data_IF_552544982244
#
_entry.id   IF_552544982244
#
_cell.length_a   1.000
_cell.length_b   1.000
_cell.length_c   1.000
_cell.angle_alpha   90.00
_cell.angle_beta   90.00
_cell.angle_gamma   90.00
#
_symmetry.space_group_name_H-M   'P 1'
#
loop_
_entity.id
_entity.type
_entity.pdbx_description
1 polymer ?
#
# COMPACT_ATOMS: atom_id res chain seq x y z
N UNK A 1 13.71 10.79 -5.96
CA UNK A 1 12.66 10.58 -5.44
C UNK A 1 11.54 10.17 -5.79
N UNK A 2 10.53 9.28 -5.04
CA UNK A 2 9.33 8.57 -6.10
C UNK A 2 8.35 9.17 -5.41
N UNK A 3 7.11 9.41 -6.19
CA UNK A 3 5.85 9.42 -4.87
C UNK A 3 5.08 8.36 -5.29
N UNK A 4 4.79 7.51 -3.62
CA UNK A 4 4.23 6.51 -3.92
C UNK A 4 3.04 7.08 -3.01
N UNK A 5 1.78 6.06 -3.36
CA UNK A 5 0.76 6.36 -3.11
C UNK A 5 -0.08 4.55 -2.65
N UNK A 6 -0.82 4.36 -1.53
CA UNK A 6 -1.25 4.05 -1.13
C UNK A 6 -2.57 3.74 -0.19
N UNK A 7 -3.11 2.46 -0.02
CA UNK A 7 -3.78 2.15 1.13
C UNK A 7 -4.01 1.51 2.41
N UNK A 8 -3.73 1.73 3.43
CA UNK A 8 -3.70 0.69 4.53
C UNK A 8 -5.37 0.70 5.05
N UNK A 9 -4.97 -0.51 5.84
CA UNK A 9 -6.33 -0.74 6.40
C UNK A 9 -5.47 -1.88 7.43
N UNK A 10 -6.20 -2.41 8.33
CA UNK A 10 -6.12 -3.71 9.20
C UNK A 10 -5.38 -5.03 8.33
N UNK A 11 -4.33 -5.46 8.20
CA UNK A 11 -3.74 -6.41 8.55
C UNK A 11 -4.86 -8.01 7.81
N UNK A 12 -5.61 -7.97 8.84
CA UNK A 12 -6.75 -8.94 8.47
C UNK A 12 -8.19 -8.62 7.67
N UNK A 13 -8.31 -7.40 7.70
CA UNK A 13 -8.92 -7.08 6.40
C UNK A 13 -8.75 -7.08 4.98
N UNK A 14 -7.55 -6.92 4.81
CA UNK A 14 -6.21 -6.86 3.51
C UNK A 14 -6.02 -8.05 3.11
N UNK A 15 -6.04 -9.09 3.67
CA UNK A 15 -5.31 -10.15 3.89
C UNK A 15 -6.53 -11.34 3.96
N UNK A 16 -7.08 -11.53 4.64
CA UNK A 16 -8.11 -12.54 4.92
C UNK A 16 -9.62 -12.31 4.97
N UNK A 17 -10.31 -11.11 4.74
CA UNK A 17 -11.88 -10.83 4.67
C UNK A 17 -11.68 -9.90 2.73
N UNK A 18 -10.74 -9.65 2.27
CA UNK A 18 -11.18 -9.55 1.17
C UNK A 18 -10.63 -10.49 0.41
N UNK A 19 -10.88 -10.28 -1.28
CA UNK A 19 -10.17 -11.32 -2.23
C UNK A 19 -8.84 -10.50 -2.62
N UNK A 20 -8.39 -10.15 -1.91
CA UNK A 20 -7.38 -8.97 -2.77
C UNK A 20 -5.96 -9.33 -3.53
N UNK A 21 -6.15 -10.97 -2.81
CA UNK A 21 -5.04 -11.96 -3.42
C UNK A 21 -5.27 -12.01 -4.88
N UNK A 22 -6.44 -12.12 -5.11
CA UNK A 22 -6.99 -12.50 -6.38
C UNK A 22 -6.03 -11.56 -7.59
N UNK A 23 -7.15 -10.25 -6.97
CA UNK A 23 -6.92 -8.67 -7.71
C UNK A 23 -5.27 -8.79 -8.07
N UNK A 24 -4.75 -8.66 -7.04
CA UNK A 24 -3.31 -8.34 -7.33
C UNK A 24 -2.37 -9.31 -8.13
N UNK A 25 -2.78 -10.93 -7.84
CA UNK A 25 -2.31 -12.16 -8.94
C UNK A 25 -2.78 -11.39 -10.63
N UNK A 26 -3.62 -11.65 -10.74
CA UNK A 26 -4.30 -11.18 -12.07
C UNK A 26 -4.19 -9.55 -11.96
N UNK A 27 -3.78 -8.82 -11.64
CA UNK A 27 -2.60 -7.23 -12.00
C UNK A 27 -1.32 -7.45 -12.55
N UNK A 28 -0.86 -8.82 -11.77
CA UNK A 28 0.25 -8.88 -12.00
C UNK A 28 0.76 -9.60 -13.53
N UNK A 29 -0.34 -10.28 -13.57
CA UNK A 29 -0.52 -11.26 -14.59
C UNK A 29 -0.36 -10.46 -15.98
N UNK A 30 -1.45 -9.07 -15.88
CA UNK A 30 -1.91 -8.80 -16.64
C UNK A 30 -0.46 -7.37 -17.45
N UNK A 31 0.23 -7.05 -15.96
CA UNK A 31 1.37 -6.31 -16.23
C UNK A 31 2.57 -7.28 -17.23
N UNK A 32 2.70 -8.94 -16.68
CA UNK A 32 3.47 -9.17 -17.75
C UNK A 32 3.44 -9.61 -18.96
N UNK A 33 2.17 -9.82 -18.89
CA UNK A 33 1.48 -10.27 -20.22
C UNK A 33 1.92 -8.84 -21.46
N UNK A 34 1.81 -7.75 -20.87
CA UNK A 34 2.43 -6.10 -21.67
C UNK A 34 3.49 -5.93 -21.70
N UNK A 35 4.53 -6.28 -20.97
CA UNK A 35 6.01 -6.24 -20.53
C UNK A 35 6.33 -5.33 -19.55
N UNK A 36 5.06 -4.92 -18.56
CA UNK A 36 5.37 -3.89 -17.99
C UNK A 36 5.93 -4.54 -16.39
N UNK A 37 6.96 -3.05 -15.97
CA UNK A 37 7.67 -3.71 -14.89
C UNK A 37 6.22 -3.54 -13.87
N UNK A 38 6.37 -4.16 -13.12
CA UNK A 38 5.66 -4.15 -11.46
C UNK A 38 5.72 -3.18 -10.56
N UNK A 39 4.69 -2.45 -10.35
CA UNK A 39 4.72 -0.77 -9.37
C UNK A 39 3.90 -0.93 -8.51
N UNK A 40 3.42 -1.95 -7.98
CA UNK A 40 2.32 -2.43 -6.66
C UNK A 40 3.20 -3.70 -5.85
N UNK A 41 2.73 -3.18 -4.45
CA UNK A 41 2.83 -4.26 -3.61
C UNK A 41 2.09 -4.48 -2.59
N UNK A 42 1.42 -5.52 -1.72
CA UNK A 42 1.31 -5.77 -0.33
C UNK A 42 2.35 -5.69 0.69
N UNK A 43 2.46 -5.18 1.11
CA UNK A 43 3.35 -4.56 2.72
C UNK A 43 2.40 -5.00 3.73
N UNK A 44 2.80 -5.93 4.66
CA UNK A 44 2.70 -6.32 5.87
C UNK A 44 3.29 -5.26 6.64
N UNK A 45 2.64 -5.10 7.96
CA UNK A 45 3.23 -4.12 9.17
C UNK A 45 4.17 -2.81 8.46
N UNK A 46 3.70 -1.84 7.37
CA UNK A 46 4.59 -0.97 6.69
C UNK A 46 5.34 -0.01 7.62
N UNK A 47 6.88 0.11 7.81
CA UNK A 47 7.37 0.72 8.43
C UNK A 47 7.37 2.58 8.07
N UNK A 48 6.78 2.92 6.62
CA UNK A 48 6.87 3.91 6.77
C UNK A 48 5.57 4.56 6.98
N UNK A 49 4.81 3.62 8.14
CA UNK A 49 3.90 4.19 8.97
C UNK A 49 4.15 4.85 9.96
N UNK A 50 5.49 4.52 10.24
CA UNK A 50 6.21 5.20 11.31
C UNK A 50 6.37 6.81 11.29
N UNK A 51 6.50 6.92 9.91
CA UNK A 51 7.27 8.43 9.49
C UNK A 51 6.24 9.27 10.18
N UNK A 52 6.74 10.48 10.58
CA UNK A 52 6.09 11.56 11.52
C UNK A 52 4.62 12.11 10.96
N UNK A 53 5.08 12.42 9.24
CA UNK A 53 4.18 13.20 8.38
C UNK A 53 2.58 11.90 8.11
N UNK A 54 3.64 10.55 8.48
CA UNK A 54 1.81 10.11 8.36
C UNK A 54 1.53 9.34 9.98
N UNK A 55 1.75 10.21 10.97
CA UNK A 55 1.45 9.67 12.49
C UNK A 55 -0.02 9.96 12.35
N UNK A 56 -0.86 10.89 11.88
CA UNK A 56 -2.41 10.78 11.71
C UNK A 56 -2.98 9.54 11.16
N UNK A 57 -2.21 9.33 9.89
CA UNK A 57 -3.29 7.66 8.93
C UNK A 57 -2.36 7.11 9.86
N UNK A 58 -1.69 6.60 10.64
CA UNK A 58 -1.12 5.60 12.06
C UNK A 58 -2.06 5.30 12.68
N UNK A 59 -2.49 6.68 13.67
CA UNK A 59 -3.25 6.93 14.72
C UNK A 59 -4.70 5.98 14.36
N UNK A 60 -5.28 5.88 13.17
CA UNK A 60 -6.64 5.87 12.25
C UNK A 60 -6.87 4.38 11.95
N UNK A 61 -5.28 3.60 11.94
CA UNK A 61 -5.45 2.73 10.94
C UNK A 61 -5.02 1.33 12.17
N UNK A 62 -6.05 0.91 12.13
CA UNK A 62 -5.70 -0.84 13.37
C UNK A 62 -4.89 -1.86 12.75
N UNK A 63 -4.30 -1.95 13.99
CA UNK A 63 -2.97 -2.94 14.47
C UNK A 63 -3.35 -4.47 14.76
N UNK A 64 -2.79 -5.18 13.91
CA UNK A 64 -1.33 -5.27 13.06
C UNK A 64 -1.97 -4.47 11.97
N UNK A 65 -1.37 -3.78 10.91
CA UNK A 65 -1.72 -3.30 9.31
C UNK A 65 -1.09 -3.87 8.89
N UNK A 66 -1.74 -3.21 7.03
CA UNK A 66 -1.10 -3.80 6.13
C UNK A 66 -1.13 -2.29 4.78
N UNK A 67 -0.64 -2.28 4.03
CA UNK A 67 -1.01 -1.26 3.07
C UNK A 67 -0.85 -1.96 1.32
N UNK A 68 -1.47 -1.70 0.54
CA UNK A 68 -1.41 -1.61 -0.52
C UNK A 68 -0.36 -0.27 -1.23
N UNK A 69 1.01 -0.32 -1.70
CA UNK A 69 1.93 0.72 -2.31
C UNK A 69 1.73 0.42 -3.48
N UNK A 70 1.65 1.67 -4.45
CA UNK A 70 1.99 2.11 -5.82
C UNK A 70 2.76 2.94 -6.11
N UNK A 71 3.46 3.37 -7.22
CA UNK A 71 3.48 4.98 -7.96
C UNK A 71 2.42 5.18 -8.99
N UNK A 72 1.42 4.21 -9.05
CA UNK A 72 0.38 4.52 -10.32
C UNK A 72 -0.91 5.18 -8.71
N UNK A 73 -0.70 6.61 -9.14
CA UNK A 73 -2.12 7.00 -8.02
C UNK A 73 -3.83 6.64 -8.55
N UNK A 74 -3.36 6.03 -9.86
CA UNK A 74 -5.36 5.70 -10.28
C UNK A 74 -5.72 4.43 -10.05
N UNK A 75 -4.71 3.25 -9.74
CA UNK A 75 -4.62 2.21 -9.00
C UNK A 75 -4.96 2.21 -7.19
N UNK A 76 -4.09 3.35 -6.91
CA UNK A 76 -4.79 3.24 -5.19
C UNK A 76 -6.01 4.02 -5.09
N UNK A 77 -6.17 4.98 -5.83
CA UNK A 77 -7.22 5.26 -6.21
C UNK A 77 -8.65 4.40 -6.45
N UNK A 78 -8.85 3.46 -7.51
CA UNK A 78 -9.42 2.54 -7.51
C UNK A 78 -9.37 1.47 -6.46
N UNK A 79 -8.39 1.36 -5.66
CA UNK A 79 -8.49 0.38 -4.47
C UNK A 79 -9.35 0.80 -3.45
N UNK A 80 -9.17 2.74 -3.02
CA UNK A 80 -10.20 3.14 -1.88
C UNK A 80 -11.40 3.31 -2.37
N UNK A 81 -11.91 3.41 -3.73
CA UNK A 81 -13.20 3.31 -3.72
C UNK A 81 -13.77 1.71 -3.52
N UNK A 82 -13.11 0.77 -4.23
CA UNK A 82 -13.24 -0.85 -4.37
C UNK A 82 -13.25 -1.14 -2.88
N UNK A 83 -12.45 -0.51 -1.88
CA UNK A 83 -12.72 -1.29 -0.18
C UNK A 83 -13.27 -0.66 0.65
N UNK A 84 -13.66 0.72 0.29
CA UNK A 84 -14.27 1.43 1.34
C UNK A 84 -13.86 1.90 2.47
N UNK A 85 -13.41 0.84 3.95
CA UNK A 85 -12.80 1.01 5.00
C UNK A 85 -11.57 0.80 5.17
N UNK A 86 -10.94 1.59 3.82
CA UNK A 86 -9.40 1.81 3.92
C UNK A 86 -8.68 3.27 4.32
N UNK A 87 -7.67 3.65 4.60
CA UNK A 87 -7.15 5.30 4.84
C UNK A 87 -6.11 5.21 3.32
N UNK A 88 -6.50 6.39 2.14
CA UNK A 88 -5.81 6.72 1.30
C UNK A 88 -4.35 7.60 1.59
N UNK A 89 -3.41 7.54 1.18
CA UNK A 89 -2.71 8.59 1.20
C UNK A 89 -1.11 8.30 0.45
N UNK A 90 -0.23 9.24 0.64
CA UNK A 90 1.07 9.08 -0.47
C UNK A 90 2.05 10.25 0.38
N UNK A 91 3.44 9.35 -0.10
CA UNK A 91 4.52 10.17 0.42
C UNK A 91 5.72 9.52 -0.57
N UNK A 92 7.00 10.39 -0.32
CA UNK A 92 8.03 10.63 -1.18
C UNK A 92 8.93 9.59 -0.56
N UNK A 93 9.80 8.94 -1.36
CA UNK A 93 10.94 7.90 -1.02
C UNK A 93 11.51 7.65 -1.72
N UNK A 94 13.05 7.21 -1.37
CA UNK A 94 13.65 7.34 -0.15
C UNK A 94 13.94 9.13 0.73
N UNK A 95 13.39 8.76 1.83
CA UNK A 95 14.23 10.16 2.49
C UNK A 95 14.40 9.26 3.88
N UNK A 96 15.22 10.52 4.62
CA UNK A 96 15.67 10.06 6.05
C UNK A 96 14.86 9.59 6.73
N UNK A 97 13.27 9.73 6.63
CA UNK A 97 12.16 9.33 7.42
C UNK A 97 11.68 8.03 6.85
N UNK A 98 11.78 7.94 5.35
CA UNK A 98 11.42 6.47 4.77
C UNK A 98 12.41 5.81 3.64
N UNK A 99 13.22 5.47 4.63
CA UNK A 99 14.23 4.78 3.74
C UNK A 99 14.21 4.00 2.21
N UNK A 100 13.19 3.19 2.86
CA UNK A 100 12.21 2.10 2.12
C UNK A 100 11.09 1.92 1.85
N UNK A 101 10.13 2.43 0.77
CA UNK A 101 9.03 2.34 0.62
C UNK A 101 7.93 1.06 0.81
N UNK A 102 8.93 0.05 0.89
CA UNK A 102 8.66 -1.32 0.86
C UNK A 102 9.11 -2.35 2.15
N UNK A 103 9.05 -1.64 3.12
CA UNK A 103 10.33 -1.93 4.30
C UNK A 103 8.46 -2.26 5.15
N UNK A 104 9.10 -3.44 5.59
CA UNK A 104 8.22 -4.34 6.97
C UNK A 104 8.51 -4.49 8.47
N UNK A 105 8.23 -3.45 9.13
CA UNK A 105 8.23 -3.67 10.69
C UNK A 105 8.19 -5.05 11.13
N UNK A 106 9.37 -6.04 11.51
CA UNK A 106 8.84 -7.26 11.96
C UNK A 106 9.10 -7.12 13.66
#
# INVERSE_FOLDING_TARGET
MTTHHFVAASARFLTEEEPLDEVLKERRRHYGEQGKEIDFWLVRNPSFLNAPELSEIKAKVPQPSAAVVSTDSTFITFMKLRLEYVLEGQFDAPTDAIPDPLAEDG
#
